data_IF_290857974522
#
_entry.id   IF_290857974522
#
_cell.length_a   1.000
_cell.length_b   1.000
_cell.length_c   1.000
_cell.angle_alpha   90.00
_cell.angle_beta   90.00
_cell.angle_gamma   90.00
#
_symmetry.space_group_name_H-M   'P 1'
#
loop_
_entity.id
_entity.type
_entity.pdbx_description
1 polymer ?
#
# COMPACT_ATOMS: atom_id res chain seq x y z
N UNK A 1 80.75 6.72 40.28
CA UNK A 1 80.06 7.45 39.28
C UNK A 1 80.66 7.65 37.87
N UNK A 2 81.77 7.06 37.06
CA UNK A 2 82.09 6.41 36.10
C UNK A 2 80.91 5.53 35.44
N UNK A 3 80.86 4.29 36.04
CA UNK A 3 80.24 3.54 35.64
C UNK A 3 78.54 3.44 35.31
N UNK A 4 77.65 4.61 36.13
CA UNK A 4 76.37 5.44 36.08
C UNK A 4 75.98 6.00 35.71
N UNK A 5 76.91 6.64 34.97
CA UNK A 5 77.03 7.61 33.43
C UNK A 5 76.96 6.50 31.86
N UNK A 6 78.22 5.70 32.21
CA UNK A 6 78.14 5.01 31.08
C UNK A 6 76.48 3.85 30.91
N UNK A 7 76.63 3.56 32.03
CA UNK A 7 74.88 2.73 31.56
C UNK A 7 73.66 3.77 31.55
N UNK A 8 73.76 5.13 31.84
CA UNK A 8 72.76 5.62 31.64
C UNK A 8 72.82 6.16 29.77
N UNK A 9 74.01 6.64 29.31
CA UNK A 9 74.07 6.66 27.94
C UNK A 9 74.03 5.47 27.11
N UNK A 10 74.15 4.29 27.03
CA UNK A 10 73.74 2.98 26.90
C UNK A 10 72.55 2.79 26.65
N UNK A 11 71.84 2.96 27.82
CA UNK A 11 70.24 2.67 27.66
C UNK A 11 69.55 4.14 27.14
N UNK A 12 70.71 5.39 26.52
CA UNK A 12 69.74 6.48 26.02
C UNK A 12 69.94 6.13 24.71
N UNK A 13 70.82 5.43 24.21
CA UNK A 13 71.34 4.86 22.97
C UNK A 13 70.33 3.86 22.27
N UNK A 14 70.31 3.24 23.19
CA UNK A 14 69.54 2.33 22.84
C UNK A 14 67.76 2.76 22.71
N UNK A 15 67.03 3.70 23.87
CA UNK A 15 66.12 4.27 23.44
C UNK A 15 66.18 5.06 21.92
N UNK A 16 66.97 5.82 21.45
CA UNK A 16 67.65 6.17 20.34
C UNK A 16 67.03 5.51 18.99
N UNK A 17 67.77 4.45 19.08
CA UNK A 17 68.14 3.09 18.06
C UNK A 17 66.49 2.75 17.98
N UNK A 18 65.53 2.33 18.96
CA UNK A 18 64.13 1.63 18.98
C UNK A 18 63.34 2.83 18.73
N UNK A 19 63.66 3.95 18.81
CA UNK A 19 62.63 5.32 18.49
C UNK A 19 63.30 5.80 16.86
N UNK A 20 64.65 5.64 16.50
CA UNK A 20 64.51 5.66 14.92
C UNK A 20 63.73 3.89 14.11
N UNK A 21 63.60 3.03 14.39
CA UNK A 21 63.38 2.09 14.44
C UNK A 21 62.00 2.24 13.90
N UNK A 22 61.13 2.60 15.19
CA UNK A 22 59.76 2.65 14.98
C UNK A 22 59.49 3.86 14.35
N UNK A 23 60.01 4.82 14.02
CA UNK A 23 60.08 6.21 13.30
C UNK A 23 59.93 5.72 11.72
N UNK A 24 60.67 5.43 11.66
CA UNK A 24 60.87 4.48 10.37
C UNK A 24 59.85 3.44 9.37
N UNK A 25 59.35 2.52 10.64
CA UNK A 25 58.63 1.60 10.29
C UNK A 25 57.30 2.57 9.95
N UNK A 26 56.69 3.84 11.13
CA UNK A 26 56.08 4.55 10.67
C UNK A 26 55.70 5.18 9.38
N UNK A 27 57.28 5.81 9.01
CA UNK A 27 57.22 6.76 7.66
C UNK A 27 56.87 5.96 6.30
N UNK A 28 57.48 4.40 6.31
CA UNK A 28 57.05 3.38 5.58
C UNK A 28 55.84 3.29 5.84
N UNK A 29 54.45 3.13 7.01
CA UNK A 29 53.51 2.69 6.78
C UNK A 29 52.32 4.13 5.83
N UNK A 30 52.95 5.19 6.59
CA UNK A 30 52.27 6.75 6.18
C UNK A 30 52.92 6.62 4.60
N UNK A 31 54.00 6.57 3.44
CA UNK A 31 53.79 6.10 2.57
C UNK A 31 52.95 5.53 1.68
N UNK A 32 52.67 4.09 2.21
CA UNK A 32 52.28 3.12 1.95
C UNK A 32 50.36 3.59 2.04
N UNK A 33 49.88 4.32 2.86
CA UNK A 33 48.58 4.98 3.43
C UNK A 33 47.87 5.72 1.96
N UNK A 34 48.96 6.72 1.82
CA UNK A 34 48.73 8.40 0.90
C UNK A 34 47.98 7.74 -0.15
N UNK A 35 48.88 7.12 -1.18
CA UNK A 35 48.55 6.68 -2.07
C UNK A 35 46.43 6.06 -2.20
N UNK A 36 46.48 5.07 -1.47
CA UNK A 36 45.42 4.48 -0.37
C UNK A 36 44.48 4.95 -0.67
N UNK A 37 44.97 6.81 0.45
CA UNK A 37 43.99 7.42 0.72
C UNK A 37 43.49 8.70 -0.43
N UNK A 38 44.33 8.87 -1.15
CA UNK A 38 44.05 9.48 -2.73
C UNK A 38 43.19 8.99 -3.72
N UNK A 39 43.07 7.14 -3.71
CA UNK A 39 42.21 6.64 -4.40
C UNK A 39 41.02 6.38 -3.93
N UNK A 40 40.80 6.34 -2.75
CA UNK A 40 39.52 6.37 -1.76
C UNK A 40 38.93 7.65 -1.62
N UNK A 41 39.69 8.66 -1.77
CA UNK A 41 38.81 10.06 -1.90
C UNK A 41 38.29 10.23 -3.53
N UNK A 42 38.72 10.04 -4.27
CA UNK A 42 38.43 9.81 -5.34
C UNK A 42 37.01 8.86 -5.81
N UNK A 43 36.77 7.74 -5.23
CA UNK A 43 35.97 6.99 -5.05
C UNK A 43 34.32 7.39 -4.63
N UNK A 44 35.17 8.13 -3.25
CA UNK A 44 34.25 8.82 -2.67
C UNK A 44 33.57 10.38 -3.54
N UNK A 45 33.70 10.82 -4.16
CA UNK A 45 33.83 11.86 -4.77
C UNK A 45 32.89 11.58 -6.19
N UNK A 46 33.15 10.36 -6.92
CA UNK A 46 32.49 9.64 -7.80
C UNK A 46 31.04 9.77 -7.55
N UNK A 47 31.30 8.47 -6.13
CA UNK A 47 29.98 8.04 -5.86
C UNK A 47 29.02 9.22 -5.20
N UNK A 48 29.63 10.73 -4.50
CA UNK A 48 28.95 11.50 -4.53
C UNK A 48 28.35 12.14 -5.51
N UNK A 49 28.90 12.27 -6.64
CA UNK A 49 28.53 12.73 -8.17
C UNK A 49 27.13 12.01 -8.79
N UNK A 50 27.25 10.74 -8.36
CA UNK A 50 26.02 9.66 -8.66
C UNK A 50 25.08 10.18 -8.04
N UNK A 51 25.16 10.06 -6.87
CA UNK A 51 24.06 10.15 -5.85
C UNK A 51 23.26 11.56 -5.93
N UNK A 52 24.16 12.47 -6.16
CA UNK A 52 23.55 13.73 -6.30
C UNK A 52 22.73 13.97 -7.73
N UNK A 53 23.44 13.50 -8.82
CA UNK A 53 22.85 13.08 -9.64
C UNK A 53 21.12 12.47 -9.80
N UNK A 54 21.13 10.75 -9.20
CA UNK A 54 20.06 10.41 -9.12
C UNK A 54 19.50 10.98 -7.87
N UNK A 55 19.76 11.91 -7.32
CA UNK A 55 18.90 12.40 -5.83
C UNK A 55 17.66 13.80 -6.94
N UNK A 56 18.68 14.53 -7.71
CA UNK A 56 17.95 15.20 -8.92
C UNK A 56 16.52 14.56 -9.60
N UNK A 57 16.83 13.47 -10.11
CA UNK A 57 16.22 12.60 -10.91
C UNK A 57 15.29 12.20 -10.08
N UNK A 58 14.93 11.52 -8.67
CA UNK A 58 14.05 10.77 -7.93
C UNK A 58 13.09 12.34 -7.76
N UNK A 59 13.60 13.19 -6.98
CA UNK A 59 13.09 14.73 -6.87
C UNK A 59 11.77 15.24 -8.00
N UNK A 60 12.37 15.10 -9.62
CA UNK A 60 11.66 15.31 -10.36
C UNK A 60 10.34 14.28 -10.83
N UNK A 61 10.70 13.32 -10.32
CA UNK A 61 9.81 11.76 -10.38
C UNK A 61 8.64 12.39 -9.26
N UNK A 62 9.23 12.42 -7.87
CA UNK A 62 8.70 12.81 -6.96
C UNK A 62 7.15 13.43 -7.14
N UNK A 63 7.80 14.73 -7.71
CA UNK A 63 6.64 16.00 -8.06
C UNK A 63 5.74 15.13 -9.08
N UNK A 64 5.94 14.45 -9.47
CA UNK A 64 5.01 13.63 -10.56
C UNK A 64 4.23 13.07 -10.14
N UNK A 65 4.97 12.30 -8.71
CA UNK A 65 3.84 11.04 -8.76
C UNK A 65 3.21 12.08 -7.61
N UNK A 66 3.61 12.61 -6.68
CA UNK A 66 2.47 13.80 -5.44
C UNK A 66 1.02 14.19 -6.59
N UNK A 67 1.30 14.27 -7.87
CA UNK A 67 0.17 15.00 -8.93
C UNK A 67 -0.70 14.18 -8.88
N UNK A 68 -0.27 12.69 -9.37
CA UNK A 68 -1.10 11.63 -9.83
C UNK A 68 -1.46 10.85 -8.30
N UNK A 69 -1.06 11.50 -7.15
CA UNK A 69 -1.08 10.50 -6.22
C UNK A 69 -2.79 11.49 -5.55
N UNK A 70 -2.42 13.23 -5.73
CA UNK A 70 -3.53 14.01 -5.56
C UNK A 70 -4.86 13.66 -6.17
N UNK A 71 -4.37 13.31 -7.60
CA UNK A 71 -5.41 13.39 -8.76
C UNK A 71 -6.46 11.85 -8.25
N UNK A 72 -5.65 10.52 -7.84
CA UNK A 72 -5.97 9.30 -7.00
C UNK A 72 -6.84 9.71 -6.13
N UNK A 73 -6.69 10.20 -5.43
CA UNK A 73 -7.25 10.51 -3.92
C UNK A 73 -8.33 10.89 -4.28
N UNK A 74 -8.25 11.78 -4.92
CA UNK A 74 -10.09 12.33 -5.30
C UNK A 74 -11.04 11.67 -5.89
N UNK A 75 -10.84 10.86 -7.36
CA UNK A 75 -11.28 10.08 -7.87
C UNK A 75 -11.73 8.37 -6.70
N UNK A 76 -10.63 8.29 -5.51
CA UNK A 76 -10.44 7.32 -4.62
C UNK A 76 -11.99 8.09 -3.63
N UNK A 77 -12.00 8.67 -3.75
CA UNK A 77 -12.97 9.64 -2.50
C UNK A 77 -14.04 10.01 -3.05
N UNK A 78 -14.34 9.85 -4.62
CA UNK A 78 -15.63 10.20 -5.24
C UNK A 78 -16.38 8.85 -5.10
N UNK A 79 -15.53 8.34 -5.74
CA UNK A 79 -15.95 6.52 -5.63
C UNK A 79 -16.75 6.11 -4.24
N UNK A 80 -15.90 6.33 -3.14
CA UNK A 80 -16.37 6.08 -1.77
C UNK A 80 -17.66 6.32 -1.26
N UNK A 81 -17.65 7.80 -1.56
CA UNK A 81 -19.07 8.39 -1.22
C UNK A 81 -20.13 7.86 -2.65
N UNK A 82 -20.13 7.49 -3.83
CA UNK A 82 -21.27 7.12 -4.31
C UNK A 82 -21.25 5.44 -4.29
N UNK A 83 -19.98 4.67 -3.44
CA UNK A 83 -20.56 3.39 -2.94
C UNK A 83 -21.16 3.43 -1.28
N UNK A 84 -20.98 5.26 -1.06
CA UNK A 84 -21.49 4.80 0.68
C UNK A 84 -23.32 4.99 0.33
N UNK A 85 -23.41 5.86 -0.31
CA UNK A 85 -24.67 6.33 -0.65
C UNK A 85 -25.37 5.07 -1.27
N UNK A 86 -24.99 4.50 -2.10
CA UNK A 86 -25.65 2.62 -3.04
C UNK A 86 -26.00 2.16 -1.72
N UNK A 87 -24.68 1.46 -1.01
CA UNK A 87 -25.06 0.64 0.26
C UNK A 87 -26.18 1.47 1.17
N UNK A 88 -26.33 2.27 1.22
CA UNK A 88 -27.16 2.82 2.44
C UNK A 88 -28.02 2.26 1.84
N UNK A 89 -28.63 2.45 0.33
CA UNK A 89 -29.65 2.33 -0.17
C UNK A 89 -30.55 0.95 -0.37
N UNK A 90 -29.08 -0.11 -0.34
CA UNK A 90 -29.26 -1.10 -0.64
C UNK A 90 -29.34 -2.10 0.70
N UNK A 91 -28.49 -1.47 1.87
CA UNK A 91 -29.09 -1.96 3.66
C UNK A 91 -31.02 -1.57 3.83
N UNK A 92 -31.57 -0.84 3.31
CA UNK A 92 -32.75 -0.28 3.13
C UNK A 92 -33.60 -1.23 2.33
N UNK A 93 -33.41 -1.34 1.43
CA UNK A 93 -34.32 -2.20 0.87
C UNK A 93 -33.73 -3.96 0.83
N UNK A 94 -33.03 -4.43 1.38
CA UNK A 94 -32.73 -5.53 1.47
C UNK A 94 -33.69 -6.24 2.48
N UNK A 95 -33.53 -5.68 3.76
CA UNK A 95 -34.33 -6.44 5.22
C UNK A 95 -36.12 -6.17 4.38
N UNK A 96 -36.25 -5.30 3.57
CA UNK A 96 -37.93 -5.70 2.98
C UNK A 96 -38.00 -6.54 2.30
N UNK A 97 -37.27 -6.92 1.03
CA UNK A 97 -36.92 -7.97 0.04
C UNK A 97 -37.15 -8.99 1.06
N UNK A 98 -35.97 -9.80 1.65
CA UNK A 98 -35.80 -10.61 2.26
C UNK A 98 -37.49 -10.86 3.29
N UNK A 99 -38.05 -10.01 3.91
CA UNK A 99 -39.05 -9.90 4.94
C UNK A 99 -40.54 -10.21 3.85
N UNK A 100 -40.59 -9.91 2.90
CA UNK A 100 -41.23 -10.14 1.61
C UNK A 100 -41.18 -11.81 1.14
N UNK A 101 -40.19 -12.24 0.93
CA UNK A 101 -39.49 -13.58 0.27
C UNK A 101 -40.54 -14.46 1.67
N UNK A 102 -39.50 -14.12 2.98
CA UNK A 102 -39.99 -14.51 3.80
C UNK A 102 -41.94 -15.01 3.92
N UNK A 103 -42.23 -14.13 4.10
CA UNK A 103 -44.17 -14.12 3.73
C UNK A 103 -44.23 -14.93 2.45
N UNK A 104 -43.93 -15.14 1.32
CA UNK A 104 -44.03 -15.38 0.39
C UNK A 104 -44.11 -17.39 0.52
N UNK A 105 -42.94 -17.37 1.25
CA UNK A 105 -42.21 -18.87 1.84
C UNK A 105 -43.15 -19.48 3.18
N UNK A 106 -44.39 -18.47 3.37
CA UNK A 106 -45.17 -19.21 4.26
C UNK A 106 -46.49 -19.52 3.55
N UNK A 107 -46.43 -19.32 2.21
CA UNK A 107 -48.36 -20.03 2.01
C UNK A 107 -47.88 -21.45 0.95
N UNK A 108 -48.83 -22.09 1.50
CA UNK A 108 -49.51 -23.18 1.66
C UNK A 108 -49.59 -23.67 -0.21
N UNK A 109 -49.46 -24.90 -0.65
CA UNK A 109 -50.06 -25.18 -1.97
C UNK A 109 -51.97 -25.05 -1.80
N UNK A 110 -52.23 -25.34 -0.57
CA UNK A 110 -54.06 -25.23 -0.41
C UNK A 110 -54.20 -23.65 -1.12
N UNK A 111 -53.20 -22.53 -0.50
CA UNK A 111 -53.74 -21.40 -0.28
C UNK A 111 -53.88 -21.28 -1.64
N UNK A 112 -52.63 -21.28 -2.92
CA UNK A 112 -52.54 -21.00 -4.87
C UNK A 112 -53.80 -21.49 -4.80
N UNK A 113 -53.96 -23.01 -4.48
CA UNK A 113 -55.22 -23.79 -5.02
C UNK A 113 -56.85 -22.69 -4.91
N UNK A 114 -56.98 -22.01 -3.44
CA UNK A 114 -58.03 -21.28 -2.85
C UNK A 114 -58.15 -19.87 -4.38
N UNK A 115 -56.98 -19.19 -4.87
CA UNK A 115 -56.79 -18.41 -5.48
C UNK A 115 -57.64 -18.93 -7.15
N UNK A 116 -56.48 -20.01 -7.26
CA UNK A 116 -56.77 -20.50 -8.35
C UNK A 116 -58.18 -20.78 -8.86
N UNK A 117 -59.15 -21.15 -7.77
CA UNK A 117 -60.65 -22.16 -8.15
C UNK A 117 -61.69 -20.78 -8.29
N UNK A 118 -61.25 -19.82 -7.71
CA UNK A 118 -62.11 -18.17 -7.55
C UNK A 118 -62.55 -17.92 -8.94
N UNK A 119 -64.15 -18.16 -9.46
CA UNK A 119 -64.64 -18.08 -10.84
C UNK A 119 -64.41 -16.75 -10.96
N UNK A 120 -64.39 -15.61 -9.83
CA UNK A 120 -64.63 -13.62 -10.11
C UNK A 120 -63.59 -13.10 -8.92
N UNK A 121 -62.50 -13.62 -8.96
CA UNK A 121 -61.55 -12.76 -7.74
C UNK A 121 -61.58 -11.84 -7.62
N UNK A 122 -61.42 -10.87 -6.29
CA UNK A 122 -61.97 -9.61 -6.03
C UNK A 122 -61.10 -8.23 -7.53
N UNK A 123 -60.90 -7.07 -7.11
CA UNK A 123 -60.34 -6.14 -8.24
C UNK A 123 -58.87 -6.10 -7.59
N UNK A 124 -58.78 -5.66 -5.96
CA UNK A 124 -57.23 -6.12 -5.82
C UNK A 124 -56.51 -7.32 -6.35
N UNK A 125 -57.26 -7.99 -6.11
CA UNK A 125 -56.25 -9.04 -6.71
C UNK A 125 -56.23 -9.31 -8.73
N UNK A 126 -57.36 -9.25 -9.06
CA UNK A 126 -56.41 -8.72 -10.30
C UNK A 126 -55.77 -8.01 -10.69
N UNK A 127 -55.63 -6.72 -9.84
CA UNK A 127 -54.80 -5.68 -10.23
C UNK A 127 -53.55 -6.30 -9.84
N UNK A 128 -52.98 -6.98 -9.02
CA UNK A 128 -51.51 -7.54 -8.58
C UNK A 128 -51.75 -8.27 -9.43
N UNK A 129 -52.21 -9.47 -9.98
CA UNK A 129 -51.98 -10.69 -11.00
C UNK A 129 -51.62 -10.04 -12.16
N UNK A 130 -51.92 -8.87 -12.58
CA UNK A 130 -51.85 -8.58 -13.86
C UNK A 130 -50.62 -7.53 -14.06
N UNK A 131 -50.06 -7.31 -12.94
CA UNK A 131 -48.90 -6.23 -12.32
C UNK A 131 -47.40 -7.59 -12.25
N UNK A 132 -48.14 -8.45 -12.27
CA UNK A 132 -47.19 -9.76 -11.97
C UNK A 132 -46.98 -10.43 -13.32
N UNK A 133 -48.17 -10.52 -14.29
CA UNK A 133 -48.14 -11.29 -15.46
C UNK A 133 -46.95 -9.89 -16.34
N UNK A 134 -47.22 -9.21 -16.29
CA UNK A 134 -46.39 -7.88 -16.97
C UNK A 134 -44.95 -8.24 -16.44
N UNK A 135 -44.83 -7.91 -14.85
CA UNK A 135 -43.32 -8.01 -14.55
C UNK A 135 -42.82 -9.67 -15.21
N UNK A 136 -43.37 -10.96 -15.31
CA UNK A 136 -43.06 -12.34 -15.97
C UNK A 136 -43.26 -12.29 -17.52
N UNK A 137 -43.46 -10.92 -18.05
CA UNK A 137 -43.49 -10.72 -19.72
C UNK A 137 -44.79 -11.78 -19.61
N UNK A 138 -45.82 -12.25 -19.54
CA UNK A 138 -46.90 -13.40 -19.73
C UNK A 138 -48.21 -12.10 -20.45
N UNK A 139 -48.47 -12.09 -21.28
CA UNK A 139 -49.70 -11.35 -21.35
C UNK A 139 -50.81 -11.61 -20.61
N UNK A 140 -51.82 -10.72 -20.04
CA UNK A 140 -52.55 -11.32 -19.06
C UNK A 140 -53.58 -11.34 -20.05
N UNK A 141 -54.45 -12.35 -20.36
CA UNK A 141 -54.99 -13.18 -20.87
C UNK A 141 -56.90 -13.38 -20.19
N UNK A 142 -57.48 -12.42 -20.51
CA UNK A 142 -58.57 -12.06 -19.85
C UNK A 142 -59.64 -13.44 -19.91
N UNK A 143 -59.71 -14.46 -19.34
CA UNK A 143 -60.87 -15.92 -19.19
C UNK A 143 -62.06 -15.22 -19.21
N UNK A 144 -62.71 -15.25 -20.18
CA UNK A 144 -63.99 -14.83 -20.68
C UNK A 144 -65.14 -16.53 -19.76
#
# INVERSE_FOLDING_TARGET
EIMLAKTRYEGGLDRLDSTQHQVTEMQETLKNLQPMLVTAAQDVQRILATVEKESSEVAEVEKIVRIDEEAAMVVAAEAAEIKAECDANLSEALPILNQAQAALNTLTPADISIVKTMKNPPANVKLVMESICILKEVKPEKMQ
#
